data_IF_334016186306
#
_entry.id   IF_334016186306
#
_cell.length_a   1.000
_cell.length_b   1.000
_cell.length_c   1.000
_cell.angle_alpha   90.00
_cell.angle_beta   90.00
_cell.angle_gamma   90.00
#
_symmetry.space_group_name_H-M   'P 1'
#
loop_
_entity.id
_entity.type
_entity.pdbx_description
1 polymer ?
#
# COMPACT_ATOMS: atom_id res chain seq x y z
N UNK A 1 30.92 -6.53 17.18
CA UNK A 1 30.39 -7.35 15.81
C UNK A 1 30.13 -7.00 15.02
N UNK A 2 30.94 -6.87 13.77
CA UNK A 2 31.11 -6.75 12.53
C UNK A 2 29.31 -6.86 11.78
N UNK A 3 28.62 -5.75 11.30
CA UNK A 3 27.35 -5.83 11.01
C UNK A 3 27.80 -6.49 9.25
N UNK A 4 27.39 -7.31 9.26
CA UNK A 4 27.24 -8.16 7.60
C UNK A 4 26.36 -7.52 6.72
N UNK A 5 27.19 -7.91 5.73
CA UNK A 5 26.30 -6.89 4.55
C UNK A 5 25.07 -7.14 3.93
N UNK A 6 24.41 -8.41 4.52
CA UNK A 6 22.77 -7.85 4.54
C UNK A 6 21.97 -7.26 5.68
N UNK A 7 22.74 -7.12 6.54
CA UNK A 7 22.14 -6.19 7.63
C UNK A 7 22.49 -4.56 7.18
N UNK A 8 23.50 -4.19 6.79
CA UNK A 8 24.24 -2.74 6.53
C UNK A 8 23.12 -2.58 5.13
N UNK A 9 22.78 -3.77 4.13
CA UNK A 9 21.82 -3.15 2.91
C UNK A 9 20.34 -2.95 3.83
N UNK A 10 19.86 -3.36 4.13
CA UNK A 10 18.60 -3.62 4.92
C UNK A 10 18.10 -2.31 5.71
N UNK A 11 19.71 -1.98 6.95
CA UNK A 11 19.37 -0.71 7.49
C UNK A 11 19.62 0.59 6.26
N UNK A 12 20.16 0.27 5.05
CA UNK A 12 20.04 1.20 4.24
C UNK A 12 18.95 1.47 3.37
N UNK A 13 18.18 0.72 3.25
CA UNK A 13 16.57 0.40 2.47
C UNK A 13 15.83 0.73 3.65
N UNK A 14 15.95 1.00 4.93
CA UNK A 14 14.92 1.22 6.00
C UNK A 14 14.84 3.05 6.31
N UNK A 15 16.54 3.27 5.76
CA UNK A 15 16.65 4.73 6.60
C UNK A 15 15.95 5.18 4.90
N UNK A 16 15.94 5.04 3.99
CA UNK A 16 15.30 5.56 3.09
C UNK A 16 14.48 5.89 3.05
N UNK A 17 13.60 4.32 3.17
CA UNK A 17 12.01 4.47 3.47
C UNK A 17 11.37 5.57 4.40
N UNK A 18 12.12 6.07 5.64
CA UNK A 18 12.34 6.56 6.30
C UNK A 18 12.21 7.95 6.55
N UNK A 19 13.12 8.56 5.68
CA UNK A 19 13.38 9.50 5.26
C UNK A 19 12.67 10.11 3.97
N UNK A 20 11.71 9.35 3.61
CA UNK A 20 10.84 9.35 2.45
C UNK A 20 9.58 9.96 3.12
N UNK A 21 9.15 9.33 4.09
CA UNK A 21 8.31 8.98 4.84
C UNK A 21 7.98 10.35 5.69
N UNK A 22 9.17 10.85 6.56
CA UNK A 22 9.74 12.32 7.23
C UNK A 22 9.63 13.36 6.30
N UNK A 23 9.77 13.50 5.08
CA UNK A 23 9.86 14.55 3.81
C UNK A 23 8.18 14.40 3.55
N UNK A 24 7.26 13.38 3.73
CA UNK A 24 5.58 13.55 3.42
C UNK A 24 4.99 14.06 4.76
N UNK A 25 5.99 14.52 5.84
CA UNK A 25 5.20 15.61 7.11
C UNK A 25 5.60 16.78 6.45
N UNK A 26 6.67 17.11 5.80
CA UNK A 26 6.47 18.47 5.97
C UNK A 26 6.01 19.46 4.32
N UNK A 27 4.70 18.79 4.16
CA UNK A 27 3.64 19.54 2.94
C UNK A 27 2.52 19.77 4.05
N UNK A 28 2.18 20.55 4.24
CA UNK A 28 1.17 21.42 4.69
C UNK A 28 -0.33 20.98 4.41
N UNK A 29 -0.53 20.17 2.83
CA UNK A 29 -1.85 19.90 2.56
C UNK A 29 -2.66 18.80 3.15
N UNK A 30 -3.14 18.99 4.35
CA UNK A 30 -3.56 17.40 4.86
C UNK A 30 -4.21 16.45 3.70
N UNK A 31 -4.74 16.82 3.10
CA UNK A 31 -5.43 15.80 2.22
C UNK A 31 -4.67 15.34 0.95
N UNK A 32 -3.58 16.31 0.71
CA UNK A 32 -2.58 14.82 -0.41
C UNK A 32 -1.54 14.35 0.53
N UNK A 33 -1.08 14.83 1.55
CA UNK A 33 -0.18 14.17 3.04
C UNK A 33 -0.81 12.55 3.39
N UNK A 34 -2.11 12.03 3.05
CA UNK A 34 -2.54 10.83 3.27
C UNK A 34 -1.68 10.07 2.40
N UNK A 35 -2.63 10.47 0.83
CA UNK A 35 -2.36 10.13 -0.47
C UNK A 35 -0.64 10.22 -0.85
N UNK A 36 -0.09 11.32 -0.55
CA UNK A 36 1.60 11.23 -1.02
C UNK A 36 2.22 10.09 0.22
N UNK A 37 1.81 9.71 1.21
CA UNK A 37 2.10 8.36 2.04
C UNK A 37 1.91 7.24 1.64
N UNK A 38 0.40 7.15 0.83
CA UNK A 38 0.49 5.91 0.41
C UNK A 38 0.98 5.97 -1.20
N UNK A 39 1.53 6.91 -1.63
CA UNK A 39 2.36 6.54 -3.05
C UNK A 39 3.26 6.16 -2.69
N UNK A 40 4.42 7.10 -1.73
CA UNK A 40 5.48 6.76 -0.91
C UNK A 40 5.48 5.12 -0.53
N UNK A 41 4.74 4.52 -0.11
CA UNK A 41 4.24 3.37 0.33
C UNK A 41 4.39 2.44 -0.62
N UNK A 42 3.24 2.47 -1.55
CA UNK A 42 3.34 1.82 -2.84
C UNK A 42 4.93 2.03 -3.98
N UNK A 43 5.24 2.92 -3.78
CA UNK A 43 6.33 2.87 -4.59
C UNK A 43 7.87 2.14 -4.03
N UNK A 44 7.63 1.71 -2.81
CA UNK A 44 8.12 1.22 -2.01
C UNK A 44 8.27 -0.64 -1.96
N UNK A 45 6.63 -0.77 -1.97
CA UNK A 45 6.20 -2.05 -2.19
C UNK A 45 6.72 -2.55 -3.28
N UNK A 46 6.73 -1.44 -4.68
CA UNK A 46 6.66 -2.15 -5.93
C UNK A 46 8.18 -2.45 -6.30
N UNK A 47 8.82 -2.28 -5.82
CA UNK A 47 10.38 -2.67 -5.68
C UNK A 47 10.54 -3.43 -4.38
N UNK A 48 9.96 -3.81 -3.72
CA UNK A 48 10.05 -5.10 -2.35
C UNK A 48 9.53 -6.52 -2.90
N UNK A 49 7.97 -6.41 -3.29
CA UNK A 49 7.33 -7.67 -3.65
C UNK A 49 7.63 -8.53 -4.66
N UNK A 50 7.71 -9.75 -4.18
CA UNK A 50 7.59 -10.78 -5.39
C UNK A 50 6.84 -10.31 -6.74
N UNK A 51 7.16 -10.66 -7.92
CA UNK A 51 6.50 -9.76 -9.09
C UNK A 51 5.23 -10.55 -9.82
N UNK A 52 4.94 -11.78 -8.63
CA UNK A 52 3.22 -12.24 -8.89
C UNK A 52 2.33 -10.93 -8.36
N UNK A 53 2.98 -10.23 -7.40
CA UNK A 53 1.91 -9.98 -6.31
C UNK A 53 1.70 -8.10 -6.76
N UNK A 54 0.61 -7.70 -6.96
CA UNK A 54 1.13 -6.15 -6.79
C UNK A 54 -0.09 -5.05 -5.70
N UNK A 55 0.53 -4.12 -5.33
CA UNK A 55 0.51 -3.40 -4.89
C UNK A 55 -0.97 -1.87 -5.44
N UNK A 56 -1.95 -2.43 -4.75
CA UNK A 56 -3.14 -1.05 -5.37
C UNK A 56 -3.45 -0.31 -4.37
N UNK A 57 -3.41 1.06 -4.43
CA UNK A 57 -3.75 2.28 -3.89
C UNK A 57 -5.30 2.20 -4.14
N UNK A 58 -5.98 2.78 -2.84
CA UNK A 58 -7.37 3.09 -2.96
C UNK A 58 -8.28 2.39 -3.82
N UNK A 59 -8.14 0.74 -3.57
CA UNK A 59 -9.15 -0.04 -4.15
C UNK A 59 -9.92 -1.15 -3.27
N UNK A 60 -11.22 -1.10 -3.59
CA UNK A 60 -12.21 -1.79 -2.86
C UNK A 60 -12.28 -3.08 -3.26
N UNK A 61 -12.87 -4.04 -2.25
CA UNK A 61 -13.27 -6.02 -2.36
C UNK A 61 -14.55 -6.40 -2.44
N UNK A 62 -14.67 -7.14 -3.28
CA UNK A 62 -15.59 -7.53 -3.37
C UNK A 62 -15.89 -8.71 -3.35
N UNK A 63 -16.71 -9.52 -2.95
CA UNK A 63 -16.52 -11.06 -2.70
C UNK A 63 -17.99 -11.35 -3.91
N UNK A 64 -17.89 -12.53 -3.96
CA UNK A 64 -18.77 -13.28 -4.81
C UNK A 64 -20.20 -13.55 -4.00
N UNK A 65 -20.23 -13.29 -3.16
CA UNK A 65 -22.21 -12.74 -2.72
C UNK A 65 -22.34 -11.37 -2.61
N UNK A 66 -21.51 -10.40 -3.90
CA UNK A 66 -21.96 -8.76 -3.44
C UNK A 66 -22.13 -8.35 -2.78
N UNK A 67 -20.93 -8.40 -1.75
CA UNK A 67 -20.58 -7.56 -0.29
C UNK A 67 -19.01 -6.86 -1.08
N UNK A 68 -19.10 -5.84 -1.12
CA UNK A 68 -18.16 -4.69 -1.19
C UNK A 68 -17.73 -4.21 -0.03
N UNK A 69 -16.06 -4.18 -0.33
CA UNK A 69 -15.60 -3.72 1.30
C UNK A 69 -15.25 -1.82 1.44
N UNK A 70 -15.73 -1.04 2.08
CA UNK A 70 -15.08 0.26 2.14
C UNK A 70 -13.71 0.49 1.36
N UNK A 71 -13.59 1.76 0.83
CA UNK A 71 -12.32 1.87 0.09
C UNK A 71 -10.83 1.78 0.56
N UNK A 72 -9.73 0.61 0.70
CA UNK A 72 -8.84 0.33 1.43
C UNK A 72 -7.64 1.36 0.51
N UNK A 73 -6.81 1.79 1.74
CA UNK A 73 -5.58 2.58 1.20
C UNK A 73 -4.60 1.58 0.58
N UNK A 74 -4.00 0.69 0.90
CA UNK A 74 -3.42 -0.50 -0.20
C UNK A 74 -4.27 -2.31 -0.11
N UNK A 75 -4.02 -2.53 -1.13
CA UNK A 75 -4.59 -3.97 -1.26
C UNK A 75 -3.20 -4.33 -2.10
N UNK A 76 -2.71 -5.59 -1.31
CA UNK A 76 -1.70 -6.74 -1.63
C UNK A 76 -2.65 -7.54 -2.64
N UNK A 77 -2.65 -7.89 -3.71
CA UNK A 77 -3.33 -8.53 -4.47
C UNK A 77 -2.44 -9.12 -5.77
N UNK A 78 -2.92 -10.94 -5.93
CA UNK A 78 -2.37 -11.15 -7.49
C UNK A 78 -2.36 -10.13 -8.44
N UNK A 79 -0.85 -10.38 -9.08
CA UNK A 79 -0.75 -9.27 -10.26
C UNK A 79 -1.39 -9.68 -11.28
N UNK A 80 -1.88 -11.47 -11.80
CA UNK A 80 -2.90 -11.60 -12.74
C UNK A 80 -4.47 -11.19 -12.61
N UNK A 81 -4.44 -10.62 -11.54
CA UNK A 81 -6.36 -9.95 -11.12
C UNK A 81 -7.28 -9.58 -12.35
N UNK A 82 -8.21 -9.80 -12.95
CA UNK A 82 -8.54 -9.50 -14.06
C UNK A 82 -8.82 -8.22 -13.29
N UNK A 83 -8.37 -6.89 -14.08
CA UNK A 83 -9.46 -5.55 -13.82
C UNK A 83 -11.42 -5.85 -14.14
N UNK A 84 -11.79 -5.63 -12.70
CA UNK A 84 -13.37 -5.92 -13.03
C UNK A 84 -14.23 -4.63 -13.54
N UNK A 85 -12.99 -3.55 -13.11
CA UNK A 85 -13.34 -1.78 -13.50
C UNK A 85 -12.49 -1.18 -14.22
N UNK A 86 -12.68 -0.31 -15.15
CA UNK A 86 -11.55 0.65 -15.59
C UNK A 86 -12.04 1.77 -15.37
N UNK A 87 -12.88 2.99 -14.37
CA UNK A 87 -13.02 3.94 -14.58
C UNK A 87 -11.94 4.28 -13.39
N UNK A 88 -11.18 5.63 -13.85
CA UNK A 88 -10.58 6.95 -13.58
C UNK A 88 -9.79 6.29 -12.30
N UNK A 89 -8.86 5.28 -12.29
CA UNK A 89 -8.00 4.95 -10.64
C UNK A 89 -9.10 4.33 -9.78
N UNK A 90 -9.88 3.98 -10.16
CA UNK A 90 -11.01 3.19 -8.84
C UNK A 90 -10.56 1.62 -9.53
N UNK A 91 -10.35 1.12 -8.36
CA UNK A 91 -10.31 -0.52 -8.98
C UNK A 91 -11.26 -1.28 -7.91
N UNK A 92 -11.75 -2.05 -8.25
CA UNK A 92 -12.34 -3.29 -7.67
C UNK A 92 -11.70 -4.60 -7.98
N UNK A 93 -11.41 -5.45 -6.61
CA UNK A 93 -10.38 -6.42 -6.46
C UNK A 93 -11.99 -7.69 -6.14
N UNK A 94 -11.40 -8.71 -6.82
CA UNK A 94 -11.91 -10.02 -5.97
C UNK A 94 -11.24 -10.43 -4.75
N UNK A 95 -12.08 -10.65 -3.82
CA UNK A 95 -11.74 -11.41 -2.05
C UNK A 95 -10.62 -12.52 -2.60
N UNK A 96 -10.86 -13.47 -3.11
CA UNK A 96 -9.80 -14.37 -3.97
C UNK A 96 -8.45 -14.43 -4.45
N UNK A 97 -8.26 -12.87 -4.95
CA UNK A 97 -7.36 -12.44 -5.25
C UNK A 97 -6.37 -11.42 -4.51
N UNK A 98 -6.98 -11.57 -3.35
CA UNK A 98 -6.41 -10.65 -1.88
C UNK A 98 -5.68 -11.31 -1.66
N UNK A 99 -4.32 -11.13 -1.27
CA UNK A 99 -3.26 -11.61 -0.07
C UNK A 99 -3.44 -10.74 1.17
N UNK A 100 -3.49 -9.64 0.85
CA UNK A 100 -3.63 -8.35 2.16
C UNK A 100 -3.88 -7.00 2.27
N UNK A 101 -4.43 -6.42 3.09
CA UNK A 101 -4.94 -5.19 3.17
C UNK A 101 -4.29 -4.25 4.24
N UNK A 102 -4.03 -2.82 3.84
CA UNK A 102 -3.60 -2.06 4.71
C UNK A 102 -5.05 -0.88 4.76
N UNK A 103 -6.34 -0.19 5.69
CA UNK A 103 -7.48 0.41 6.04
C UNK A 103 -7.01 1.48 6.40
N UNK A 104 -7.73 2.63 6.83
CA UNK A 104 -7.43 3.67 6.42
C UNK A 104 -7.07 3.84 8.44
N UNK A 105 -6.17 4.72 9.00
CA UNK A 105 -5.86 4.40 10.75
C UNK A 105 -7.39 4.52 11.32
N UNK A 106 -8.31 5.76 10.78
CA UNK A 106 -9.23 5.85 11.37
C UNK A 106 -10.48 4.42 11.83
N UNK A 107 -10.62 3.56 10.36
CA UNK A 107 -11.21 2.24 10.48
C UNK A 107 -10.57 1.58 11.85
N UNK A 108 -9.77 1.55 12.43
CA UNK A 108 -8.86 0.55 13.41
C UNK A 108 -8.69 1.07 14.79
N UNK A 109 -9.46 2.01 15.07
CA UNK A 109 -9.94 2.49 16.71
C UNK A 109 -7.91 2.68 17.48
N UNK A 110 -7.18 3.26 16.46
CA UNK A 110 -6.05 3.90 17.27
C UNK A 110 -5.75 5.32 17.00
N UNK A 111 -5.55 6.44 18.11
CA UNK A 111 -4.80 7.58 17.61
C UNK A 111 -3.01 7.44 17.27
N UNK A 112 -2.83 8.54 16.05
CA UNK A 112 -1.47 8.74 15.79
C UNK A 112 -1.36 9.22 14.37
#
# INVERSE_FOLDING_TARGET
MEENTLARVLHSVAKRMRADFEQSQQFNHSLSAGESRELIANGFLDHQLPGHIEAICGAEIATAAGKVSPQCDIVLADRCTPPLTHRQGYRIVPSECVYGVKTPSWETGAPF
#
